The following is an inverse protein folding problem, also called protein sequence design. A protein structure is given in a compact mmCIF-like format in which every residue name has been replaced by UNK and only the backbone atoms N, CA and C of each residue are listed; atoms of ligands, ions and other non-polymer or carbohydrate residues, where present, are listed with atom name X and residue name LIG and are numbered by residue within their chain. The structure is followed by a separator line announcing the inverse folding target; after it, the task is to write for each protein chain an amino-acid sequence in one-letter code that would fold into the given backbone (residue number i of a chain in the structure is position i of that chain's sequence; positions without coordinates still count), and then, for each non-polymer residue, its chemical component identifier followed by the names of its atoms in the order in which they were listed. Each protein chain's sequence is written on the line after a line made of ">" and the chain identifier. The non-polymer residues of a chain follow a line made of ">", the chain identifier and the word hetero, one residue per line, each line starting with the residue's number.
data_IF_375110415943
#
_entry.id   IF_375110415943
#
_cell.length_a   1.000
_cell.length_b   1.000
_cell.length_c   1.000
_cell.angle_alpha   90.00
_cell.angle_beta   90.00
_cell.angle_gamma   90.00
#
_symmetry.space_group_name_H-M   'P 1'
#
loop_
_entity.id
_entity.type
_entity.pdbx_description
1 polymer ?
#
# COMPACT_ATOMS: atom_id res chain seq x y z
N UNK A 1 8.54 -24.03 -6.08
CA UNK A 1 8.20 -23.50 -5.68
C UNK A 1 8.32 -23.35 -4.34
N UNK A 2 9.00 -22.33 -3.74
CA UNK A 2 9.09 -21.88 -2.07
C UNK A 2 7.49 -21.88 -1.67
N UNK A 3 8.20 -22.94 0.26
CA UNK A 3 6.71 -22.35 0.68
C UNK A 3 6.90 -21.47 1.46
N UNK A 4 5.40 -21.54 1.48
CA UNK A 4 5.17 -19.95 2.78
C UNK A 4 5.61 -19.93 3.64
N UNK A 5 6.64 -19.21 4.72
CA UNK A 5 6.97 -19.22 5.59
C UNK A 5 5.95 -19.98 6.88
N UNK A 6 6.35 -20.41 7.74
CA UNK A 6 5.35 -20.73 9.31
C UNK A 6 5.12 -19.64 9.83
N UNK A 7 3.91 -19.19 10.77
CA UNK A 7 4.23 -18.19 11.34
C UNK A 7 4.98 -18.72 12.88
N UNK A 8 5.99 -19.56 12.71
CA UNK A 8 6.53 -19.78 13.82
C UNK A 8 7.99 -19.06 13.42
N UNK A 9 8.68 -19.27 12.51
CA UNK A 9 9.49 -18.48 11.52
C UNK A 9 9.77 -17.05 11.52
N UNK A 10 8.67 -16.48 11.60
CA UNK A 10 8.60 -15.10 11.51
C UNK A 10 9.43 -14.48 13.20
N UNK A 11 10.63 -14.13 13.33
CA UNK A 11 10.65 -13.34 14.21
C UNK A 11 10.27 -12.44 13.99
N UNK A 12 8.97 -11.64 14.50
CA UNK A 12 7.98 -10.27 14.35
C UNK A 12 9.01 -9.19 15.08
N UNK A 13 9.93 -8.57 14.18
CA UNK A 13 10.81 -7.79 14.57
C UNK A 13 9.14 -6.22 15.17
N UNK A 14 9.35 -6.09 16.03
CA UNK A 14 8.26 -5.24 16.46
C UNK A 14 8.50 -4.11 15.89
N UNK A 15 7.70 -3.60 14.95
CA UNK A 15 7.07 -2.17 14.00
C UNK A 15 7.82 -1.24 15.29
N UNK A 16 8.66 -0.46 14.65
CA UNK A 16 9.88 0.51 15.02
C UNK A 16 8.97 1.88 14.86
N UNK A 17 9.45 3.10 15.28
CA UNK A 17 8.43 4.15 15.02
C UNK A 17 8.46 5.08 13.57
N UNK A 18 9.76 4.75 13.07
CA UNK A 18 10.00 5.04 11.66
C UNK A 18 9.27 4.68 10.49
N UNK A 19 9.00 3.07 10.79
CA UNK A 19 7.58 2.46 9.79
C UNK A 19 6.62 3.01 10.09
N UNK A 20 6.03 3.06 11.56
CA UNK A 20 4.91 4.00 11.47
C UNK A 20 4.66 5.21 10.84
N UNK A 21 5.95 6.29 11.14
CA UNK A 21 5.77 7.38 10.17
C UNK A 21 5.87 7.12 8.82
N UNK A 22 6.43 6.28 8.50
CA UNK A 22 6.73 5.93 6.38
C UNK A 22 5.08 5.54 6.20
N UNK A 23 4.06 4.51 6.76
CA UNK A 23 3.27 4.37 6.86
C UNK A 23 2.26 5.51 6.61
N UNK A 24 2.17 6.94 7.85
CA UNK A 24 1.42 7.85 7.79
C UNK A 24 1.61 8.74 6.59
N UNK A 25 3.22 8.70 5.94
CA UNK A 25 3.40 9.68 4.81
C UNK A 25 2.97 9.17 3.46
N UNK A 26 2.36 7.33 3.18
CA UNK A 26 1.96 7.14 2.13
C UNK A 26 0.25 7.14 2.20
N UNK A 27 -0.41 6.89 3.63
CA UNK A 27 -1.76 7.98 3.56
C UNK A 27 -1.64 9.20 2.95
N UNK A 28 -0.98 10.32 3.32
CA UNK A 28 -0.92 11.41 3.02
C UNK A 28 -0.79 11.58 1.51
N UNK A 29 -0.07 10.59 1.52
CA UNK A 29 0.21 11.10 -0.61
C UNK A 29 -1.25 10.49 -1.35
N UNK A 30 -1.43 9.33 -0.65
CA UNK A 30 -2.81 8.70 -1.13
C UNK A 30 -3.69 9.58 -1.37
N UNK A 31 -4.42 10.43 0.23
CA UNK A 31 -5.35 11.08 0.24
C UNK A 31 -5.07 12.61 -0.81
N UNK A 32 -3.85 13.21 -0.71
CA UNK A 32 -3.39 14.43 -1.43
C UNK A 32 -3.45 13.86 -2.98
N UNK A 33 -3.45 12.80 -3.90
CA UNK A 33 -3.73 12.25 -4.92
C UNK A 33 -5.06 12.37 -5.54
N UNK A 34 -5.60 11.48 -4.51
CA UNK A 34 -7.03 11.17 -4.57
C UNK A 34 -8.41 12.39 -4.69
N UNK A 35 -7.76 13.21 -3.46
CA UNK A 35 -8.44 14.78 -3.26
C UNK A 35 -8.52 15.62 -4.59
N UNK A 36 -7.50 15.51 -5.37
CA UNK A 36 -7.92 16.22 -6.65
C UNK A 36 -9.16 15.72 -7.85
N UNK A 37 -9.64 14.99 -7.49
CA UNK A 37 -10.55 14.20 -8.06
C UNK A 37 -11.98 14.59 -7.35
N UNK A 38 -11.56 14.90 -5.62
CA UNK A 38 -12.97 15.10 -5.41
C UNK A 38 -13.79 15.80 -6.15
N UNK A 39 -15.34 15.44 -6.20
CA UNK A 39 -16.02 16.25 -6.60
C UNK A 39 -16.23 16.11 -8.39
N UNK A 40 -15.37 15.25 -9.10
CA UNK A 40 -15.16 15.28 -10.34
C UNK A 40 -15.84 14.21 -10.78
N UNK A 41 -17.29 13.21 -10.17
CA UNK A 41 -17.66 12.01 -10.61
C UNK A 41 -17.21 11.13 -11.36
N UNK A 42 -15.69 11.02 -11.19
CA UNK A 42 -14.58 10.01 -11.84
C UNK A 42 -14.10 9.44 -10.75
N UNK A 43 -14.66 8.24 -10.41
CA UNK A 43 -14.42 7.21 -9.67
C UNK A 43 -13.21 6.66 -9.40
N UNK A 44 -13.21 6.37 -10.71
CA UNK A 44 -11.50 5.51 -10.97
C UNK A 44 -10.57 5.54 -11.64
N UNK A 45 -10.63 7.22 -11.27
CA UNK A 45 -9.27 8.24 -12.08
C UNK A 45 -8.73 8.34 -10.28
N UNK A 46 -9.97 8.90 -9.63
CA UNK A 46 -10.00 8.83 -8.10
C UNK A 46 -8.90 7.65 -7.08
N UNK A 47 -9.26 7.16 -7.68
CA UNK A 47 -9.31 5.86 -6.84
C UNK A 47 -7.75 5.07 -7.65
N UNK A 48 -7.52 5.22 -8.58
CA UNK A 48 -6.22 4.70 -9.21
C UNK A 48 -4.91 6.02 -8.90
N UNK A 49 -5.42 7.48 -8.69
CA UNK A 49 -4.51 8.06 -8.19
C UNK A 49 -3.86 7.62 -6.90
N UNK A 50 -5.17 7.21 -6.03
CA UNK A 50 -5.19 7.03 -4.64
C UNK A 50 -4.06 5.71 -4.33
N UNK A 51 -3.90 4.62 -5.25
CA UNK A 51 -3.07 3.55 -5.13
C UNK A 51 -1.47 4.00 -5.44
N UNK A 52 -1.98 4.32 -7.20
CA UNK A 52 0.05 4.92 -7.34
C UNK A 52 0.04 5.83 -6.18
N UNK A 53 -0.38 6.46 -5.07
CA UNK A 53 0.51 7.68 -4.47
C UNK A 53 1.04 6.43 -3.16
N UNK A 54 -0.05 5.46 -2.85
CA UNK A 54 0.15 4.75 -2.02
C UNK A 54 1.58 3.92 -2.34
N UNK A 55 1.46 2.73 -3.57
CA UNK A 55 2.40 2.05 -3.98
C UNK A 55 3.54 2.59 -3.95
N UNK A 56 3.96 3.85 -4.94
CA UNK A 56 5.12 4.38 -4.78
C UNK A 56 5.69 4.77 -3.18
N UNK A 57 4.84 5.59 -2.33
CA UNK A 57 5.38 5.72 -1.12
C UNK A 57 5.93 4.10 -0.43
N UNK A 58 5.54 3.18 -0.48
CA UNK A 58 4.92 1.86 -0.11
C UNK A 58 6.45 1.50 -0.47
N UNK A 59 6.63 1.31 -1.42
CA UNK A 59 8.11 0.91 -2.36
C UNK A 59 9.53 1.79 -1.66
N UNK A 60 9.16 3.09 -0.81
CA UNK A 60 9.93 3.57 -0.29
C UNK A 60 10.58 3.11 1.14
N UNK A 61 9.43 2.18 1.56
CA UNK A 61 9.86 1.94 2.88
C UNK A 61 11.03 0.66 3.26
N UNK A 62 11.38 1.20 4.14
CA UNK A 62 12.22 -0.33 4.45
C UNK A 62 11.67 -1.17 4.94
N UNK A 63 11.20 -2.22 4.32
CA UNK A 63 10.50 -3.30 5.06
C UNK A 63 10.40 -4.54 3.77
N UNK A 64 9.73 -5.98 4.53
CA UNK A 64 9.54 -7.19 3.18
C UNK A 64 8.31 -7.06 3.65
N UNK A 65 7.33 -6.51 3.40
CA UNK A 65 5.98 -6.44 3.62
C UNK A 65 4.90 -7.21 2.71
N UNK A 66 4.18 -7.95 2.49
CA UNK A 66 3.07 -8.51 1.65
C UNK A 66 1.77 -8.22 2.12
N UNK A 67 1.42 -7.82 0.33
CA UNK A 67 0.19 -7.15 0.62
C UNK A 67 -0.76 -8.51 1.08
N UNK A 68 -2.05 -8.13 1.43
CA UNK A 68 -2.84 -9.74 2.14
C UNK A 68 -4.30 -9.11 1.68
N UNK A 69 -4.29 -7.66 1.95
CA UNK A 69 -5.81 -7.24 1.27
C UNK A 69 -5.68 -6.00 0.50
N UNK A 70 -6.30 -6.14 -1.03
CA UNK A 70 -5.38 -4.78 -1.81
C UNK A 70 -6.66 -4.69 -2.81
N UNK A 71 -6.27 -4.03 -3.97
CA UNK A 71 -7.94 -3.35 -4.62
C UNK A 71 -8.34 -4.61 -5.42
N UNK A 72 -7.81 -5.95 -5.31
CA UNK A 72 -8.05 -6.97 -5.92
C UNK A 72 -7.27 -8.60 -6.41
N UNK A 73 -7.39 -9.26 -7.35
CA UNK A 73 -6.75 -10.36 -7.32
C UNK A 73 -5.85 -9.91 -8.45
N UNK A 74 -4.49 -10.06 -8.36
CA UNK A 74 -3.69 -9.71 -8.63
C UNK A 74 -3.81 -9.66 -10.33
N UNK A 75 -4.84 -10.62 -11.02
CA UNK A 75 -4.85 -10.98 -12.53
C UNK A 75 -6.31 -9.59 -13.02
N UNK A 76 -6.57 -9.22 -11.72
CA UNK A 76 -7.79 -7.80 -12.10
C UNK A 76 -7.46 -6.39 -11.53
N UNK A 77 -6.60 -6.58 -10.53
CA UNK A 77 -5.89 -5.01 -10.00
C UNK A 77 -3.97 -5.33 -10.55
N UNK A 78 -4.03 -4.50 -11.06
CA UNK A 78 -2.73 -4.79 -11.63
C UNK A 78 -1.44 -3.62 -10.45
N UNK A 79 -2.73 -2.92 -9.78
CA UNK A 79 -1.48 -1.86 -8.69
C UNK A 79 -2.23 -2.43 -7.35
N UNK A 80 -1.77 -2.77 -6.21
CA UNK A 80 -1.41 -2.85 -4.76
C UNK A 80 -2.50 -3.96 -4.67
#
# INVERSE_FOLDING_TARGET
>A
MLKPPTTEELTVAQPDRELALELVRATEVAALAAGRWMGNANKEAGDQAAVDGMRRMLNEVVMDGVVVIGEGEKDEAPML
#
